data_IF_149677731774
#
_entry.id   IF_149677731774
#
_cell.length_a   1.000
_cell.length_b   1.000
_cell.length_c   1.000
_cell.angle_alpha   90.00
_cell.angle_beta   90.00
_cell.angle_gamma   90.00
#
_symmetry.space_group_name_H-M   'P 1'
#
loop_
_entity.id
_entity.type
_entity.pdbx_description
1 polymer ?
#
# COMPACT_ATOMS: atom_id res chain seq x y z
N UNK A 1 24.77 9.48 42.55
CA UNK A 1 23.79 10.06 41.23
C UNK A 1 23.58 8.62 40.34
N UNK A 2 22.74 8.43 39.80
CA UNK A 2 22.66 7.18 39.18
C UNK A 2 22.79 7.89 37.63
N UNK A 3 23.49 6.96 36.64
CA UNK A 3 23.69 7.71 35.33
C UNK A 3 22.62 6.79 35.02
N UNK A 4 21.69 7.19 34.16
CA UNK A 4 20.89 6.51 33.12
C UNK A 4 20.96 6.69 31.50
N UNK A 5 22.00 4.76 31.56
CA UNK A 5 22.82 4.85 30.19
C UNK A 5 21.95 5.07 29.31
N UNK A 6 22.75 5.93 28.53
CA UNK A 6 22.14 6.28 27.15
C UNK A 6 21.52 5.17 25.91
N UNK A 7 20.33 4.92 25.45
CA UNK A 7 19.67 4.15 24.94
C UNK A 7 20.52 4.42 23.98
N UNK A 8 21.46 3.38 23.42
CA UNK A 8 22.00 2.99 21.70
C UNK A 8 20.70 2.96 20.90
N UNK A 9 20.69 3.82 19.72
CA UNK A 9 19.98 4.16 18.80
C UNK A 9 19.69 2.81 18.56
N UNK A 10 18.69 2.19 17.94
CA UNK A 10 19.00 0.77 17.02
C UNK A 10 18.82 1.45 15.69
N UNK A 11 19.87 0.64 14.35
CA UNK A 11 19.98 0.97 12.94
C UNK A 11 18.34 0.64 12.63
N UNK A 12 17.56 0.12 13.20
CA UNK A 12 16.39 0.41 12.94
C UNK A 12 15.64 1.33 13.14
N UNK A 13 15.49 2.18 14.41
CA UNK A 13 14.92 3.05 14.63
C UNK A 13 15.59 4.28 13.81
N UNK A 14 16.64 4.23 13.00
CA UNK A 14 16.95 5.46 12.59
C UNK A 14 16.37 4.96 10.75
N UNK A 15 16.30 3.77 10.64
CA UNK A 15 15.24 3.48 9.00
C UNK A 15 13.98 4.13 9.08
N UNK A 16 13.44 3.73 10.42
CA UNK A 16 11.60 4.25 11.00
C UNK A 16 12.01 5.94 10.94
N UNK A 17 13.10 6.05 11.36
CA UNK A 17 13.33 7.86 11.37
C UNK A 17 13.39 8.54 9.79
N UNK A 18 14.53 7.41 9.28
CA UNK A 18 14.50 7.96 7.82
C UNK A 18 13.05 7.76 6.66
N UNK A 19 12.27 6.62 7.16
CA UNK A 19 11.24 6.01 6.23
C UNK A 19 10.03 6.99 7.23
N UNK A 20 9.74 7.44 8.32
CA UNK A 20 8.84 8.02 8.92
C UNK A 20 9.29 9.56 9.26
N UNK A 21 10.45 9.37 9.03
CA UNK A 21 10.76 10.89 8.81
C UNK A 21 10.07 12.55 9.77
N UNK A 22 11.06 11.95 11.27
CA UNK A 22 9.89 12.85 12.11
C UNK A 22 8.37 12.86 12.21
N UNK A 23 8.38 12.61 13.51
CA UNK A 23 6.48 12.99 13.75
C UNK A 23 5.97 13.72 12.93
N UNK A 24 5.23 14.04 11.77
CA UNK A 24 4.88 15.24 11.45
C UNK A 24 3.79 15.80 11.97
N UNK A 25 4.30 16.67 12.79
CA UNK A 25 3.54 17.49 13.40
C UNK A 25 2.67 18.64 12.57
N UNK A 26 1.63 18.75 12.99
CA UNK A 26 0.59 19.55 12.32
C UNK A 26 0.36 19.51 10.80
N UNK A 27 0.73 20.85 10.21
CA UNK A 27 0.59 21.09 8.15
C UNK A 27 1.29 19.61 7.89
N UNK A 28 2.14 19.70 8.06
CA UNK A 28 2.84 18.41 7.17
C UNK A 28 2.33 16.52 7.64
N UNK A 29 1.49 16.79 8.13
CA UNK A 29 0.52 15.66 8.43
C UNK A 29 -0.54 15.94 7.87
N UNK A 30 -0.80 17.16 8.05
CA UNK A 30 -2.10 17.92 7.15
C UNK A 30 -2.01 17.75 5.38
N UNK A 31 -0.96 17.99 5.53
CA UNK A 31 -0.83 17.87 3.55
C UNK A 31 -0.24 16.47 3.40
N UNK A 32 0.04 15.35 4.33
CA UNK A 32 0.39 14.08 3.81
C UNK A 32 -1.10 13.22 3.82
N UNK A 33 -1.80 13.73 4.46
CA UNK A 33 -3.05 13.06 4.61
C UNK A 33 -4.39 14.00 3.35
N UNK A 34 -3.82 15.14 2.78
CA UNK A 34 -4.46 15.80 1.75
C UNK A 34 -3.69 14.82 0.18
N UNK A 35 -2.44 14.84 0.64
CA UNK A 35 -1.99 13.71 -0.52
C UNK A 35 -2.70 12.35 -0.68
N UNK A 36 -2.69 11.83 0.57
CA UNK A 36 -3.33 10.48 0.16
C UNK A 36 -4.89 10.52 -0.50
N UNK A 37 -5.31 9.00 -1.06
CA UNK A 37 -6.21 9.01 -1.73
C UNK A 37 -7.69 8.95 -0.31
N UNK A 38 -9.15 9.58 -0.85
CA UNK A 38 -9.84 8.97 0.38
C UNK A 38 -9.51 7.70 0.80
N UNK A 39 -10.01 7.58 2.29
CA UNK A 39 -10.26 6.33 3.13
C UNK A 39 -11.20 5.35 1.86
N UNK A 40 -12.40 6.04 1.81
CA UNK A 40 -13.25 4.68 0.97
C UNK A 40 -12.09 4.24 -0.29
N UNK A 41 -11.60 4.64 -0.96
CA UNK A 41 -10.32 4.59 -2.54
C UNK A 41 -9.74 3.82 -2.02
N UNK A 42 -8.68 4.16 -0.26
CA UNK A 42 -8.06 2.80 -0.16
C UNK A 42 -8.44 1.48 0.60
N UNK A 43 -9.67 1.37 1.09
CA UNK A 43 -10.25 0.39 1.39
C UNK A 43 -10.55 -0.66 0.15
N UNK A 44 -11.17 0.10 -0.41
CA UNK A 44 -11.60 -0.23 -1.64
C UNK A 44 -10.67 -1.52 -2.30
N UNK A 45 -9.31 -0.50 -2.59
CA UNK A 45 -7.87 -0.98 -3.21
C UNK A 45 -7.15 -2.17 -2.63
N UNK A 46 -7.89 -1.97 -0.85
CA UNK A 46 -6.73 -3.04 0.12
C UNK A 46 -8.00 -4.31 0.01
N UNK A 47 -9.43 -4.09 0.14
CA UNK A 47 -10.04 -5.42 0.11
C UNK A 47 -10.15 -5.76 -1.53
N UNK A 48 -9.79 -5.31 -2.66
CA UNK A 48 -9.80 -6.13 -3.80
C UNK A 48 -8.45 -6.92 -3.47
N UNK A 49 -7.45 -6.23 -2.91
CA UNK A 49 -5.96 -6.72 -2.85
C UNK A 49 -5.94 -7.87 -1.95
N UNK A 50 -6.96 -7.98 -1.12
CA UNK A 50 -7.15 -9.17 -0.45
C UNK A 50 -7.98 -10.41 -0.90
N UNK A 51 -9.36 -9.98 -1.96
CA UNK A 51 -9.95 -10.91 -2.41
C UNK A 51 -8.85 -11.71 -3.29
N UNK A 52 -8.11 -10.89 -4.51
CA UNK A 52 -7.31 -11.28 -5.23
C UNK A 52 -6.30 -12.48 -4.77
N UNK A 53 -5.71 -11.63 -3.32
CA UNK A 53 -4.64 -13.04 -2.73
C UNK A 53 -5.23 -14.08 -1.97
N UNK A 54 -6.21 -14.02 -1.83
CA UNK A 54 -7.74 -15.18 -1.67
C UNK A 54 -7.59 -16.22 -2.70
N UNK A 55 -7.88 -15.55 -3.50
CA UNK A 55 -8.14 -16.10 -5.03
C UNK A 55 -6.51 -17.22 -5.38
N UNK A 56 -5.35 -16.65 -5.23
CA UNK A 56 -4.07 -17.04 -5.27
C UNK A 56 -3.58 -18.24 -4.36
N UNK A 57 -3.76 -18.28 -3.20
CA UNK A 57 -3.69 -18.74 -2.03
C UNK A 57 -5.06 -19.91 -2.53
N UNK A 58 -5.89 -20.07 -2.61
CA UNK A 58 -7.06 -20.87 -3.19
C UNK A 58 -6.80 -21.74 -4.14
N UNK A 59 -6.05 -21.08 -5.02
CA UNK A 59 -5.00 -22.00 -6.47
C UNK A 59 -4.25 -22.53 -5.99
N UNK A 60 -3.20 -22.07 -5.30
CA UNK A 60 -2.19 -22.75 -4.91
C UNK A 60 -2.10 -24.17 -3.66
N UNK A 61 -3.27 -23.83 -3.23
CA UNK A 61 -3.89 -24.92 -2.38
C UNK A 61 -4.43 -25.94 -3.15
N UNK A 62 -5.78 -25.50 -3.96
CA UNK A 62 -6.12 -26.60 -5.02
C UNK A 62 -5.14 -27.67 -5.42
N UNK A 63 -4.03 -26.71 -6.38
CA UNK A 63 -2.68 -27.74 -6.73
C UNK A 63 -2.04 -28.07 -5.69
N UNK A 64 -2.05 -28.28 -4.89
CA UNK A 64 -1.09 -28.71 -4.01
C UNK A 64 -2.10 -30.05 -3.13
N UNK A 65 -3.36 -30.03 -3.83
CA UNK A 65 -4.20 -30.83 -3.15
C UNK A 65 -4.81 -31.27 -1.97
N UNK A 66 -4.50 -29.83 -1.32
CA UNK A 66 -5.30 -29.65 0.23
C UNK A 66 -6.82 -29.54 0.03
N UNK A 67 -7.38 -29.09 -1.06
CA UNK A 67 -8.71 -28.81 -1.22
C UNK A 67 -8.89 -29.75 -1.85
N UNK A 68 -10.49 -30.19 -2.06
CA UNK A 68 -11.20 -31.57 -2.94
C UNK A 68 -11.39 -30.95 -4.38
N UNK A 69 -10.61 -30.44 -4.87
CA UNK A 69 -10.85 -29.84 -6.19
C UNK A 69 -10.10 -30.43 -7.32
N UNK A 70 -10.91 -30.78 -8.59
CA UNK A 70 -10.83 -31.42 -9.40
C UNK A 70 -8.91 -30.79 -10.04
N UNK A 71 -8.53 -32.06 -10.05
CA UNK A 71 -7.32 -31.46 -10.55
C UNK A 71 -7.06 -31.01 -12.37
N UNK A 72 -8.04 -31.66 -13.16
CA UNK A 72 -8.22 -30.71 -14.25
C UNK A 72 -8.96 -29.49 -14.68
N UNK A 73 -9.28 -28.86 -13.31
CA UNK A 73 -9.78 -27.72 -13.66
C UNK A 73 -8.83 -26.76 -13.18
N UNK A 74 -7.64 -26.85 -12.92
CA UNK A 74 -6.67 -26.25 -12.64
C UNK A 74 -5.68 -25.85 -14.17
N UNK A 75 -6.00 -25.08 -14.73
CA UNK A 75 -5.21 -24.41 -16.00
C UNK A 75 -4.55 -22.94 -16.44
N UNK A 76 -3.39 -23.55 -16.97
CA UNK A 76 -2.32 -22.44 -16.84
C UNK A 76 -2.88 -21.12 -17.61
N UNK A 77 -4.09 -20.94 -18.38
CA UNK A 77 -4.97 -20.08 -18.33
C UNK A 77 -5.59 -19.01 -17.51
N UNK A 78 -5.92 -19.77 -16.63
CA UNK A 78 -6.38 -18.83 -15.13
C UNK A 78 -5.38 -18.71 -14.38
N UNK A 79 -4.14 -19.23 -14.19
CA UNK A 79 -2.67 -18.52 -13.76
C UNK A 79 -2.62 -17.71 -14.27
N UNK A 80 -2.24 -17.10 -15.26
CA UNK A 80 -1.98 -16.14 -16.97
C UNK A 80 -3.02 -14.71 -16.41
N UNK A 81 -4.28 -15.48 -16.13
CA UNK A 81 -5.26 -14.33 -15.99
C UNK A 81 -5.21 -14.01 -14.23
N UNK A 82 -5.14 -14.80 -13.11
CA UNK A 82 -4.63 -14.33 -11.99
C UNK A 82 -3.49 -13.18 -11.78
N UNK A 83 -2.53 -13.14 -11.97
CA UNK A 83 -1.28 -12.85 -12.69
C UNK A 83 -1.92 -11.49 -13.49
N UNK A 84 -2.17 -11.52 -14.67
CA UNK A 84 -3.18 -10.30 -15.35
C UNK A 84 -3.82 -9.78 -14.19
N UNK A 85 -4.34 -9.54 -13.55
CA UNK A 85 -5.32 -9.37 -13.16
C UNK A 85 -4.27 -8.66 -11.49
N UNK A 86 -3.92 -8.97 -10.77
CA UNK A 86 -2.60 -8.70 -9.89
C UNK A 86 -1.47 -7.61 -10.26
N UNK A 87 -1.17 -7.30 -11.69
CA UNK A 87 -0.83 -6.86 -11.91
C UNK A 87 -1.52 -5.70 -12.57
N UNK A 88 -2.41 -5.42 -13.21
CA UNK A 88 -3.34 -4.26 -13.52
C UNK A 88 -3.69 -3.61 -12.12
N UNK A 89 -4.01 -4.30 -11.24
CA UNK A 89 -4.45 -3.75 -9.86
C UNK A 89 -3.27 -3.08 -9.22
N UNK A 90 -1.81 -3.14 -9.38
CA UNK A 90 -0.63 -2.74 -9.05
C UNK A 90 -0.37 -1.57 -10.14
N UNK A 91 -1.06 -1.57 -11.11
CA UNK A 91 -0.58 0.03 -12.23
C UNK A 91 -1.61 0.63 -12.00
N UNK A 92 -3.16 0.19 -11.71
CA UNK A 92 -4.07 1.19 -11.50
C UNK A 92 -3.63 1.69 -9.94
N UNK A 93 -3.29 1.31 -9.05
CA UNK A 93 -3.07 1.63 -7.63
C UNK A 93 -2.00 2.77 -7.91
N UNK A 94 -0.96 2.43 -8.41
CA UNK A 94 0.15 3.08 -9.10
C UNK A 94 -0.36 4.34 -9.43
N UNK A 95 -1.29 4.34 -10.38
CA UNK A 95 -1.89 5.55 -11.00
C UNK A 95 -2.48 6.58 -10.15
N UNK A 96 -3.52 5.98 -9.41
CA UNK A 96 -4.39 6.27 -8.56
C UNK A 96 -3.25 7.24 -7.65
N UNK A 97 -2.52 6.73 -7.46
CA UNK A 97 -1.44 6.91 -6.21
C UNK A 97 -0.72 8.84 -6.69
N UNK A 98 -0.81 8.44 -7.82
CA UNK A 98 -0.02 9.51 -8.70
C UNK A 98 -0.74 10.71 -9.13
N UNK A 99 -2.22 10.22 -8.86
CA UNK A 99 -3.36 11.12 -9.61
C UNK A 99 -3.72 12.02 -8.10
N UNK A 100 -3.54 11.55 -7.17
CA UNK A 100 -4.04 11.90 -5.73
C UNK A 100 -2.51 12.98 -5.70
N UNK A 101 -1.15 12.52 -5.58
CA UNK A 101 -0.15 12.84 -5.03
C UNK A 101 -0.23 14.38 -5.83
N UNK A 102 -0.56 14.82 -7.35
CA UNK A 102 -0.64 15.47 -8.16
C UNK A 102 -1.95 16.99 -8.37
N UNK A 103 -2.79 16.42 -7.13
CA UNK A 103 -4.11 16.96 -6.79
C UNK A 103 -3.76 18.11 -5.63
N UNK A 104 -2.99 17.45 -4.80
CA UNK A 104 -2.55 17.63 -3.13
C UNK A 104 -1.76 18.64 -3.87
N UNK A 105 -0.18 18.48 -4.73
CA UNK A 105 0.43 19.56 -5.40
C UNK A 105 -0.05 20.81 -5.51
N UNK A 106 -0.86 20.21 -6.51
CA UNK A 106 -2.06 21.80 -7.37
C UNK A 106 -2.74 22.70 -6.11
N UNK A 107 -3.22 22.05 -5.17
CA UNK A 107 -3.61 22.49 -4.16
C UNK A 107 -3.15 23.19 -2.96
N UNK A 108 -1.70 23.03 -2.86
CA UNK A 108 -0.83 23.69 -2.34
C UNK A 108 -0.68 24.52 -2.74
N UNK A 109 -0.37 24.70 -4.20
CA UNK A 109 0.55 26.15 -4.93
C UNK A 109 -0.50 27.17 -5.24
N UNK A 110 -1.82 26.88 -4.94
CA UNK A 110 -3.21 27.66 -4.87
C UNK A 110 -3.07 28.65 -3.62
N UNK A 111 -2.45 28.46 -2.65
CA UNK A 111 -2.66 29.03 -1.25
C UNK A 111 -0.90 29.79 -1.29
N UNK A 112 -0.36 29.94 -2.00
CA UNK A 112 0.70 30.57 -2.01
C UNK A 112 0.78 31.95 -2.83
N UNK A 113 -0.25 32.03 -3.64
CA UNK A 113 -0.56 33.37 -5.15
C UNK A 113 -1.88 33.89 -4.12
N UNK A 114 -2.29 34.16 -3.03
CA UNK A 114 -2.55 35.40 -2.10
C UNK A 114 -2.39 36.01 -1.17
N UNK A 115 -1.20 35.87 -1.14
CA UNK A 115 -0.66 36.92 -0.47
C UNK A 115 0.32 38.29 -1.03
#
# INVERSE_FOLDING_TARGET
MPMTPAARSSLTDRTLDFLFGKRLEGEALDRFRASQPPAPVRWFFSALFYCWLAIVILWVAGVFGWLPVDRESFSFNQLLLINLVGLAMNVTRGAVRRRYERKAALAGQGSQTTL
#
